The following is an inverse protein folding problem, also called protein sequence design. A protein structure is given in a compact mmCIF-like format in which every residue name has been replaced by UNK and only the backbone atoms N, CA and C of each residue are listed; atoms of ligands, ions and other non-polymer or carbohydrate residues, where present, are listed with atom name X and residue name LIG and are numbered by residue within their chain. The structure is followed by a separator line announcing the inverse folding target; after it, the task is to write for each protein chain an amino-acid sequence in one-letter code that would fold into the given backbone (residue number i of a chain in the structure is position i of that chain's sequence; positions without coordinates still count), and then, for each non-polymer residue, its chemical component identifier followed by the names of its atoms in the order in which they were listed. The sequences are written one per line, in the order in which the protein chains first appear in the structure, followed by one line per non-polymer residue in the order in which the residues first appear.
data_IF_208700740648
#
_entry.id   IF_208700740648
#
_cell.length_a   1.000
_cell.length_b   1.000
_cell.length_c   1.000
_cell.angle_alpha   90.00
_cell.angle_beta   90.00
_cell.angle_gamma   90.00
#
_symmetry.space_group_name_H-M   'P 1'
#
loop_
_entity.id
_entity.type
_entity.pdbx_description
1 polymer ?
#
# COMPACT_ATOMS: atom_id res chain seq x y z
N UNK A 1 11.18 -10.00 27.31
CA UNK A 1 11.99 -9.41 27.14
C UNK A 1 12.22 -8.52 25.74
N UNK A 2 11.28 -7.62 25.62
CA UNK A 2 11.10 -6.59 24.15
C UNK A 2 13.16 -6.43 24.36
N UNK A 3 13.93 -6.90 23.40
CA UNK A 3 15.02 -6.18 22.91
C UNK A 3 15.37 -4.79 22.54
N UNK A 4 15.19 -3.99 23.35
CA UNK A 4 15.51 -2.59 23.75
C UNK A 4 16.02 -1.54 22.40
N UNK A 5 16.76 -2.85 20.83
CA UNK A 5 17.12 -2.11 19.94
C UNK A 5 16.53 -2.83 19.07
N UNK A 6 15.13 -3.19 19.27
CA UNK A 6 14.32 -3.67 18.08
C UNK A 6 14.65 -4.67 17.37
N UNK A 7 14.06 -5.11 16.40
CA UNK A 7 13.94 -6.52 15.16
C UNK A 7 15.46 -5.97 14.68
N UNK A 8 15.42 -4.18 14.13
CA UNK A 8 16.98 -3.78 13.45
C UNK A 8 17.52 -2.81 13.84
N UNK A 9 18.47 -3.40 14.66
CA UNK A 9 19.15 -2.31 15.41
C UNK A 9 19.90 -1.26 14.88
N UNK A 10 20.17 -1.87 13.87
CA UNK A 10 21.26 -0.37 12.72
C UNK A 10 19.75 0.81 12.12
N UNK A 11 18.75 -0.23 12.13
CA UNK A 11 18.00 0.39 10.84
C UNK A 11 16.88 1.39 11.50
N UNK A 12 16.97 2.68 10.52
CA UNK A 12 15.82 3.53 11.24
C UNK A 12 14.95 4.23 10.21
N UNK A 13 13.82 5.04 9.98
CA UNK A 13 13.16 5.87 9.22
C UNK A 13 13.64 7.04 10.02
N UNK A 14 14.12 7.97 9.27
CA UNK A 14 14.24 9.71 9.23
C UNK A 14 13.09 9.88 9.40
N UNK A 15 12.23 11.07 10.40
CA UNK A 15 11.21 11.72 10.56
C UNK A 15 11.21 12.90 9.31
N UNK A 16 10.24 12.12 8.65
CA UNK A 16 9.56 13.13 7.83
C UNK A 16 10.14 12.97 6.17
N UNK A 17 11.02 11.75 6.07
CA UNK A 17 10.89 11.21 4.77
C UNK A 17 10.30 10.06 3.83
N UNK A 18 9.25 10.64 3.98
CA UNK A 18 7.73 9.77 3.57
C UNK A 18 7.16 10.42 2.95
N UNK A 19 6.24 10.06 1.65
CA UNK A 19 5.04 11.05 1.48
C UNK A 19 4.09 9.72 0.58
N UNK A 20 2.90 10.14 0.26
CA UNK A 20 2.39 9.60 -1.02
C UNK A 20 1.25 10.63 -1.90
N UNK A 21 1.08 9.76 -2.70
CA UNK A 21 -0.21 10.37 -3.93
C UNK A 21 -1.41 10.55 -2.71
N UNK A 22 -2.28 11.51 -2.90
CA UNK A 22 -3.75 10.80 -3.07
C UNK A 22 -3.95 9.90 -3.30
N UNK A 23 -5.28 9.34 -3.28
CA UNK A 23 -5.72 7.99 -3.34
C UNK A 23 -6.79 7.71 -4.73
N UNK A 24 -7.12 8.21 -5.70
CA UNK A 24 -7.95 8.43 -6.17
C UNK A 24 -9.05 6.87 -6.63
N UNK A 25 -10.36 6.68 -6.50
CA UNK A 25 -10.80 5.55 -6.80
C UNK A 25 -10.60 5.29 -8.12
N UNK A 26 -10.63 3.81 -8.36
CA UNK A 26 -10.43 3.62 -9.96
C UNK A 26 -11.30 4.06 -10.82
N UNK A 27 -10.40 4.27 -12.34
CA UNK A 27 -10.84 4.95 -13.06
C UNK A 27 -11.93 6.49 -12.85
N UNK A 28 -11.24 7.28 -11.52
CA UNK A 28 -12.20 8.51 -11.29
C UNK A 28 -10.65 9.70 -11.80
N UNK A 29 -9.83 9.56 -11.98
CA UNK A 29 -8.80 10.12 -12.28
C UNK A 29 -7.71 9.82 -13.60
N UNK A 30 -7.14 10.71 -14.25
CA UNK A 30 -6.30 10.20 -15.17
C UNK A 30 -4.95 9.73 -14.71
N UNK A 31 -4.89 9.15 -13.06
CA UNK A 31 -3.83 8.45 -13.08
C UNK A 31 -3.88 6.94 -13.59
N UNK A 32 -5.38 6.43 -14.35
CA UNK A 32 -5.87 5.81 -14.68
C UNK A 32 -5.05 5.65 -15.96
N UNK A 33 -4.61 6.63 -16.93
CA UNK A 33 -4.04 6.59 -18.22
C UNK A 33 -2.62 6.76 -18.31
N UNK A 34 -1.51 6.94 -17.20
CA UNK A 34 -0.19 7.32 -17.00
C UNK A 34 0.63 5.46 -16.73
N UNK A 35 1.83 5.58 -17.10
CA UNK A 35 2.32 4.14 -16.74
C UNK A 35 2.98 4.46 -15.52
N UNK A 36 2.26 3.75 -14.48
CA UNK A 36 2.29 3.37 -12.85
C UNK A 36 3.74 3.56 -12.78
N UNK A 37 4.63 3.05 -13.02
CA UNK A 37 5.92 2.77 -12.53
C UNK A 37 6.97 3.88 -13.26
N UNK A 38 6.68 4.69 -13.98
CA UNK A 38 6.80 5.97 -14.11
C UNK A 38 6.50 7.10 -13.17
N UNK A 39 5.36 7.23 -13.16
CA UNK A 39 4.65 7.82 -12.42
C UNK A 39 5.27 8.07 -10.72
N UNK A 40 5.36 6.64 -10.19
CA UNK A 40 6.01 6.20 -8.75
C UNK A 40 7.69 7.24 -9.28
N UNK A 41 7.86 6.77 -9.91
CA UNK A 41 9.38 7.15 -10.15
C UNK A 41 9.75 8.50 -9.81
N UNK A 42 8.62 9.19 -10.69
CA UNK A 42 8.89 11.01 -11.03
C UNK A 42 8.46 11.62 -9.81
N UNK A 43 7.61 11.05 -8.90
CA UNK A 43 6.47 10.97 -7.69
C UNK A 43 7.36 10.73 -6.46
N UNK A 44 8.26 9.90 -6.78
CA UNK A 44 8.96 9.55 -5.25
C UNK A 44 10.58 10.44 -5.66
N UNK A 45 10.62 10.92 -6.48
CA UNK A 45 11.98 11.99 -6.89
C UNK A 45 11.38 13.51 -6.30
N UNK A 46 9.99 13.68 -6.48
CA UNK A 46 9.77 15.19 -6.13
C UNK A 46 9.14 14.68 -4.68
N UNK A 47 8.90 13.97 -4.27
CA UNK A 47 8.42 13.49 -2.64
C UNK A 47 9.61 14.25 -1.43
N UNK A 48 10.77 12.86 -2.22
CA UNK A 48 11.97 13.35 -1.68
C UNK A 48 12.83 14.95 -1.80
N UNK A 49 12.86 15.49 -2.61
CA UNK A 49 13.48 17.14 -3.23
C UNK A 49 12.19 17.96 -2.29
N UNK A 50 11.11 17.50 -2.06
CA UNK A 50 10.12 18.44 -1.12
C UNK A 50 10.52 18.25 0.26
N UNK A 51 10.69 17.03 0.93
CA UNK A 51 11.49 16.77 1.96
C UNK A 51 12.71 16.94 2.37
N UNK A 52 13.55 17.66 1.10
CA UNK A 52 14.62 18.06 1.25
C UNK A 52 15.93 17.37 1.46
N UNK A 53 15.67 15.85 1.14
CA UNK A 53 16.49 14.77 0.83
C UNK A 53 17.22 14.76 -0.04
N UNK A 54 18.84 14.44 0.14
CA UNK A 54 19.52 14.82 -1.41
C UNK A 54 19.19 13.93 -2.31
N UNK A 55 19.54 13.95 -3.26
CA UNK A 55 18.85 13.06 -4.82
C UNK A 55 19.84 11.98 -4.59
N UNK A 56 21.11 12.03 -4.42
CA UNK A 56 22.55 11.50 -4.31
C UNK A 56 22.37 10.62 -3.27
N UNK A 57 21.52 10.45 -1.95
CA UNK A 57 22.07 9.69 -0.65
C UNK A 57 21.48 8.22 -0.91
N UNK A 58 20.42 8.43 -1.82
CA UNK A 58 19.85 6.90 -2.29
C UNK A 58 21.16 5.52 -2.86
N UNK A 59 20.72 4.05 -2.03
CA UNK A 59 21.92 3.65 -2.60
C UNK A 59 21.59 2.81 -3.00
N UNK A 60 19.95 2.12 -2.67
CA UNK A 60 18.96 0.63 -3.11
C UNK A 60 17.66 1.15 -3.10
N UNK A 61 17.06 0.15 -3.48
CA UNK A 61 15.44 0.45 -4.12
C UNK A 61 14.53 -0.95 -4.03
N UNK A 62 13.69 -0.83 -2.62
CA UNK A 62 12.99 -1.77 -2.91
C UNK A 62 11.75 -1.04 -3.29
N UNK A 63 10.97 -1.75 -4.26
CA UNK A 63 9.86 -1.71 -4.67
C UNK A 63 8.66 -2.42 -4.57
N UNK A 64 7.18 -2.09 -4.54
CA UNK A 64 6.50 -2.95 -4.11
C UNK A 64 5.02 -2.54 -4.88
N UNK A 65 4.33 -3.34 -5.69
CA UNK A 65 3.31 -3.22 -6.38
C UNK A 65 2.56 -5.04 -6.98
N UNK A 66 1.54 -4.90 -6.35
CA UNK A 66 0.55 -6.15 -6.78
C UNK A 66 -0.06 -6.72 -7.92
N UNK A 67 -0.38 -5.21 -8.87
CA UNK A 67 -0.97 -4.96 -10.18
C UNK A 67 -0.13 -5.04 -11.02
N UNK A 68 -0.37 -6.49 -11.71
CA UNK A 68 0.08 -6.51 -13.18
C UNK A 68 0.52 -4.54 -13.91
N UNK A 69 2.01 -3.94 -14.63
CA UNK A 69 1.37 -3.03 -14.94
C UNK A 69 3.10 -3.68 -16.58
N UNK A 70 2.34 -2.40 -17.36
CA UNK A 70 3.54 -2.06 -18.84
C UNK A 70 4.88 -1.54 -18.23
N UNK A 71 5.88 -2.88 -18.49
CA UNK A 71 7.23 -3.31 -18.77
C UNK A 71 7.51 -3.48 -16.81
N UNK A 72 6.78 -3.99 -16.15
CA UNK A 72 7.27 -4.50 -15.28
C UNK A 72 8.28 -5.46 -15.10
N UNK A 73 8.66 -6.14 -16.29
CA UNK A 73 9.66 -7.33 -16.36
C UNK A 73 11.27 -6.55 -16.19
N UNK A 74 11.46 -4.79 -16.36
CA UNK A 74 12.04 -3.87 -16.07
C UNK A 74 12.10 -3.48 -14.78
N UNK A 75 11.04 -3.57 -14.14
CA UNK A 75 10.87 -2.92 -12.39
C UNK A 75 11.78 -2.22 -11.59
N UNK A 76 12.59 -2.67 -10.59
CA UNK A 76 13.16 -1.61 -10.33
C UNK A 76 14.30 -0.66 -11.07
N UNK A 77 14.99 -1.32 -11.57
CA UNK A 77 15.82 -0.22 -12.60
C UNK A 77 14.87 0.58 -13.08
N UNK A 78 14.04 0.32 -13.64
CA UNK A 78 13.08 1.46 -15.01
C UNK A 78 12.62 2.17 -14.11
N UNK A 79 12.07 2.12 -12.83
CA UNK A 79 11.69 2.47 -11.84
C UNK A 79 12.53 4.09 -11.40
N UNK A 80 13.64 3.16 -10.58
CA UNK A 80 14.88 3.96 -10.64
C UNK A 80 15.22 5.00 -11.59
N UNK A 81 15.38 4.81 -12.51
CA UNK A 81 15.96 5.49 -13.81
C UNK A 81 14.73 6.59 -13.94
N UNK A 82 13.21 6.09 -13.87
CA UNK A 82 12.53 7.02 -13.91
C UNK A 82 12.81 8.53 -12.99
N UNK A 83 12.90 7.93 -11.27
CA UNK A 83 13.19 8.86 -10.31
C UNK A 83 14.46 9.34 -10.92
N UNK A 84 14.98 9.56 -11.09
CA UNK A 84 16.55 9.87 -11.90
C UNK A 84 17.81 9.54 -11.01
N UNK A 85 17.55 7.92 -10.51
CA UNK A 85 18.72 7.44 -9.80
C UNK A 85 19.01 6.19 -10.69
N UNK A 86 20.56 6.05 -10.65
CA UNK A 86 21.26 4.88 -11.38
C UNK A 86 21.65 3.65 -10.04
N UNK A 87 21.00 3.49 -9.31
CA UNK A 87 21.03 2.23 -7.85
C UNK A 87 20.14 1.16 -8.43
N UNK A 88 20.71 -0.05 -7.68
CA UNK A 88 20.32 -0.82 -8.15
C UNK A 88 19.20 -1.30 -6.83
N UNK A 89 17.67 -2.32 -7.35
CA UNK A 89 16.74 -2.51 -6.20
C UNK A 89 16.22 -3.87 -6.90
N UNK A 90 15.09 -4.39 -6.10
CA UNK A 90 14.06 -5.60 -6.46
C UNK A 90 13.05 -5.14 -5.96
N UNK A 91 11.94 -5.69 -6.53
CA UNK A 91 10.68 -5.85 -6.67
C UNK A 91 9.83 -7.21 -5.51
N UNK A 92 9.28 -6.60 -4.22
CA UNK A 92 8.49 -7.63 -3.65
C UNK A 92 6.75 -7.41 -3.78
N UNK A 93 6.08 -8.59 -3.64
CA UNK A 93 4.71 -8.39 -3.56
C UNK A 93 4.59 -9.49 -2.68
N UNK A 94 3.38 -9.32 -2.26
CA UNK A 94 2.76 -10.05 -0.94
C UNK A 94 1.54 -9.42 -0.61
N UNK A 95 0.42 -9.35 -1.80
CA UNK A 95 -1.01 -8.63 -1.59
C UNK A 95 -1.06 -7.44 -1.51
N UNK A 96 -1.83 -7.50 -0.22
CA UNK A 96 -2.43 -6.05 0.97
C UNK A 96 -1.05 -5.60 1.82
N UNK A 97 0.01 -6.89 1.97
CA UNK A 97 1.18 -6.33 2.80
C UNK A 97 2.36 -6.40 2.46
N UNK A 98 2.05 -5.43 1.18
CA UNK A 98 3.19 -5.40 0.09
C UNK A 98 4.16 -4.42 0.79
N UNK A 99 3.51 -3.25 0.76
CA UNK A 99 3.97 -1.75 1.69
C UNK A 99 5.00 -2.10 2.62
N UNK A 100 4.15 -2.82 3.46
CA UNK A 100 5.06 -3.28 4.88
C UNK A 100 5.71 -4.39 4.92
N UNK A 101 5.93 -5.34 4.07
CA UNK A 101 6.91 -6.36 3.87
C UNK A 101 7.80 -5.46 2.82
N UNK A 102 7.83 -4.22 2.19
CA UNK A 102 8.88 -3.45 1.51
C UNK A 102 9.69 -2.78 2.52
N UNK A 103 9.24 -2.41 3.62
CA UNK A 103 10.04 -1.57 4.52
C UNK A 103 10.63 -2.42 5.54
N UNK A 104 10.27 -3.12 5.62
CA UNK A 104 10.76 -4.52 5.99
C UNK A 104 11.95 -4.87 5.85
N UNK A 105 12.05 -4.95 4.31
CA UNK A 105 12.78 -5.41 3.31
C UNK A 105 14.06 -4.68 3.11
N UNK A 106 13.92 -3.19 3.03
CA UNK A 106 14.61 -2.81 3.15
C UNK A 106 15.29 -2.10 4.72
N UNK A 107 14.69 -2.66 6.00
CA UNK A 107 15.19 -2.54 7.35
C UNK A 107 16.32 -3.10 7.25
N UNK A 108 16.07 -4.72 6.81
CA UNK A 108 17.14 -5.66 6.70
C UNK A 108 18.30 -5.60 5.95
N UNK A 109 18.15 -4.90 4.18
CA UNK A 109 19.03 -4.28 3.96
C UNK A 109 20.44 -3.18 4.59
N UNK A 110 19.54 -2.22 4.95
CA UNK A 110 20.30 -1.37 6.24
C UNK A 110 20.64 -2.70 7.52
N UNK A 111 20.01 -3.41 8.32
CA UNK A 111 20.87 -4.12 8.94
C UNK A 111 22.08 -4.95 8.87
N UNK A 112 21.93 -5.43 7.44
CA UNK A 112 23.29 -6.46 6.88
C UNK A 112 23.94 -5.42 6.67
N UNK A 113 23.95 -4.18 6.71
CA UNK A 113 25.00 -3.30 6.57
C UNK A 113 25.43 -2.96 4.62
N UNK A 114 24.90 -3.53 4.04
CA UNK A 114 24.64 -3.66 2.89
C UNK A 114 24.53 -2.28 2.37
N UNK A 115 23.08 -1.61 2.60
CA UNK A 115 23.79 -0.32 1.92
C UNK A 115 22.95 0.65 3.11
N UNK A 116 23.56 1.91 3.42
CA UNK A 116 23.33 2.58 4.44
C UNK A 116 22.19 3.58 3.94
N UNK A 117 21.43 3.57 2.68
CA UNK A 117 20.51 4.23 2.52
C UNK A 117 19.21 3.65 1.36
N UNK A 118 17.89 3.09 2.13
CA UNK A 118 17.26 2.03 1.28
C UNK A 118 15.84 2.71 0.84
N UNK A 119 15.36 3.08 -0.48
CA UNK A 119 14.45 3.95 -0.59
C UNK A 119 13.38 2.60 -0.87
N UNK A 120 12.34 3.18 -0.28
CA UNK A 120 11.18 2.12 -0.25
C UNK A 120 9.87 2.95 -0.94
N UNK A 121 9.87 2.06 -2.39
CA UNK A 121 8.34 2.76 -3.31
C UNK A 121 7.69 1.72 -3.49
N UNK A 122 6.29 2.09 -2.98
CA UNK A 122 5.41 1.21 -2.79
C UNK A 122 4.07 1.61 -3.94
N UNK A 123 3.61 1.25 -5.11
CA UNK A 123 2.22 1.82 -5.84
C UNK A 123 1.59 0.55 -6.51
N UNK A 124 0.35 1.21 -6.76
CA UNK A 124 -0.64 0.20 -7.96
C UNK A 124 -1.53 1.20 -8.16
N UNK A 125 -2.08 0.74 -9.40
CA UNK A 125 -2.78 1.04 -10.33
C UNK A 125 -3.72 -0.14 -10.70
N UNK A 126 -4.89 -0.01 -10.12
CA UNK A 126 -6.19 -0.97 -10.48
C UNK A 126 -6.73 -0.35 -11.78
N UNK A 127 -6.84 1.01 -11.87
CA UNK A 127 -7.50 1.17 -13.02
C UNK A 127 -6.76 0.80 -14.67
N UNK A 128 -7.39 0.28 -15.25
CA UNK A 128 -6.36 -0.57 -16.72
C UNK A 128 -5.51 -1.33 -16.17
N UNK A 129 -5.42 -1.99 -15.57
CA UNK A 129 -4.69 -3.21 -15.03
C UNK A 129 -4.66 -4.43 -16.47
N UNK A 130 -3.71 -4.59 -16.61
CA UNK A 130 -3.39 -5.76 -17.88
C UNK A 130 -4.66 -6.79 -17.96
N UNK A 131 -4.82 -7.35 -19.09
CA UNK A 131 -5.82 -8.73 -19.18
C UNK A 131 -4.64 -9.84 -19.14
N UNK A 132 -4.61 -10.67 -18.80
CA UNK A 132 -3.81 -11.81 -19.08
C UNK A 132 -4.41 -12.92 -19.77
N UNK A 133 -3.91 -13.69 -20.49
CA UNK A 133 -4.22 -14.34 -21.29
C UNK A 133 -3.14 -15.70 -20.71
N UNK A 134 -3.93 -16.91 -20.29
CA UNK A 134 -3.47 -18.08 -19.57
C UNK A 134 -3.82 -19.35 -20.55
N UNK A 135 -2.73 -19.74 -21.35
CA UNK A 135 -2.87 -20.84 -22.36
C UNK A 135 -3.81 -22.17 -21.59
N UNK A 136 -4.76 -23.05 -21.46
CA UNK A 136 -5.17 -23.90 -20.38
C UNK A 136 -5.22 -25.03 -22.17
N UNK A 137 -4.32 -25.96 -22.03
CA UNK A 137 -4.80 -27.31 -22.42
C UNK A 137 -4.93 -28.26 -21.56
N UNK A 138 -6.35 -28.54 -22.20
CA UNK A 138 -7.36 -29.66 -21.71
C UNK A 138 -7.27 -30.32 -23.20
N UNK A 139 -7.34 -31.62 -22.80
CA UNK A 139 -7.03 -33.05 -23.65
C UNK A 139 -8.11 -32.61 -24.90
N UNK A 140 -7.52 -32.36 -26.10
CA UNK A 140 -8.40 -32.08 -27.26
C UNK A 140 -8.63 -30.56 -27.51
N UNK A 141 -8.59 -29.59 -26.76
CA UNK A 141 -8.99 -28.33 -26.98
C UNK A 141 -8.10 -27.22 -25.71
N UNK A 142 -7.54 -26.18 -26.87
CA UNK A 142 -7.30 -25.12 -26.22
C UNK A 142 -8.24 -24.16 -25.62
N UNK A 143 -8.16 -23.55 -24.96
CA UNK A 143 -9.03 -22.23 -24.03
C UNK A 143 -7.99 -21.40 -24.07
N UNK A 144 -7.80 -20.20 -24.48
CA UNK A 144 -7.68 -19.01 -23.95
C UNK A 144 -8.39 -17.78 -22.77
N UNK A 145 -8.52 -18.04 -21.96
CA UNK A 145 -8.93 -17.57 -20.84
C UNK A 145 -8.19 -16.41 -20.57
N UNK A 146 -9.52 -15.11 -20.36
CA UNK A 146 -8.80 -13.75 -20.45
C UNK A 146 -8.81 -13.95 -18.43
N UNK A 147 -7.91 -13.58 -17.87
CA UNK A 147 -7.90 -13.28 -16.75
C UNK A 147 -7.55 -11.35 -16.20
N UNK A 148 -8.09 -10.68 -15.73
CA UNK A 148 -7.74 -9.26 -14.94
C UNK A 148 -7.45 -9.41 -13.41
N UNK A 149 -7.37 -8.06 -13.28
CA UNK A 149 -7.17 -7.85 -11.61
C UNK A 149 -8.36 -8.65 -11.00
N UNK A 150 -9.76 -8.22 -11.72
CA UNK A 150 -10.76 -8.12 -10.49
C UNK A 150 -11.28 -9.98 -10.78
N UNK A 151 -10.52 -10.73 -11.38
CA UNK A 151 -11.13 -12.18 -11.11
C UNK A 151 -10.08 -12.72 -9.64
N UNK A 152 -9.23 -12.28 -9.18
CA UNK A 152 -8.48 -12.32 -8.05
C UNK A 152 -9.02 -11.80 -6.84
N UNK A 153 -10.22 -11.03 -7.06
CA UNK A 153 -11.20 -10.20 -6.00
C UNK A 153 -12.82 -11.42 -5.99
N UNK A 154 -12.62 -11.80 -7.30
CA UNK A 154 -14.32 -12.67 -7.71
C UNK A 154 -13.72 -13.55 -7.17
N UNK A 155 -12.45 -14.82 -6.86
CA UNK A 155 -12.38 -15.64 -6.86
C UNK A 155 -11.34 -16.44 -6.70
N UNK A 156 -11.31 -16.83 -5.41
CA UNK A 156 -9.64 -17.43 -4.71
C UNK A 156 -9.75 -18.85 -4.99
N UNK A 157 -8.66 -19.18 -5.46
CA UNK A 157 -8.70 -20.70 -6.34
C UNK A 157 -8.87 -21.62 -5.60
N UNK A 158 -8.69 -21.56 -4.01
CA UNK A 158 -8.82 -22.35 -3.04
C UNK A 158 -9.32 -22.34 -2.12
N UNK A 159 -10.61 -22.07 -2.29
CA UNK A 159 -11.85 -21.66 -2.15
C UNK A 159 -12.92 -21.32 -2.37
N UNK A 160 -12.86 -21.24 -3.89
CA UNK A 160 -13.79 -20.74 -4.80
C UNK A 160 -14.66 -19.76 -4.27
N UNK A 161 -14.58 -18.70 -3.47
CA UNK A 161 -15.16 -17.42 -3.05
C UNK A 161 -14.80 -16.48 -3.33
N UNK A 162 -15.14 -15.68 -3.25
CA UNK A 162 -14.97 -13.74 -3.34
C UNK A 162 -15.19 -13.47 -2.37
N UNK A 163 -13.56 -12.29 -2.24
CA UNK A 163 -13.26 -11.46 -1.48
C UNK A 163 -14.29 -11.15 -0.03
N UNK A 164 -15.80 -10.46 -1.30
CA UNK A 164 -17.41 -10.31 -0.22
C UNK A 164 -17.72 -11.63 0.38
N UNK A 165 -17.68 -12.46 0.24
CA UNK A 165 -18.03 -14.07 1.02
C UNK A 165 -17.28 -14.18 1.70
N UNK A 166 -15.65 -14.16 1.99
CA UNK A 166 -14.86 -14.01 2.70
C UNK A 166 -15.32 -12.93 4.25
N UNK A 167 -15.38 -12.09 4.09
CA UNK A 167 -15.64 -10.89 4.83
C UNK A 167 -17.13 -11.67 5.36
N UNK A 168 -18.11 -11.83 4.40
CA UNK A 168 -19.82 -12.21 5.34
C UNK A 168 -19.57 -13.51 5.64
N UNK A 169 -18.53 -14.44 5.87
CA UNK A 169 -18.26 -15.45 6.56
C UNK A 169 -17.56 -15.07 8.09
N UNK A 170 -16.85 -13.86 8.06
CA UNK A 170 -16.25 -13.88 9.06
C UNK A 170 -16.88 -13.07 10.02
N UNK A 171 -17.83 -12.45 9.07
CA UNK A 171 -19.00 -11.59 10.10
C UNK A 171 -19.83 -12.68 10.85
N UNK A 172 -20.11 -13.77 10.17
CA UNK A 172 -21.11 -14.64 10.68
C UNK A 172 -20.42 -15.45 11.75
N UNK A 173 -19.23 -16.16 11.47
CA UNK A 173 -18.14 -16.70 12.21
C UNK A 173 -18.30 -15.92 13.92
N UNK A 174 -18.51 -14.64 13.71
CA UNK A 174 -17.65 -13.31 14.74
C UNK A 174 -19.45 -12.89 15.35
N UNK A 175 -20.52 -13.12 14.88
CA UNK A 175 -22.06 -13.11 15.33
C UNK A 175 -21.89 -11.31 15.54
N UNK A 176 -20.94 -10.95 13.84
CA UNK A 176 -20.68 -9.11 13.62
C UNK A 176 -22.17 -8.66 13.68
N UNK A 177 -22.69 -7.41 14.25
CA UNK A 177 -23.55 -6.42 13.84
C UNK A 177 -23.92 -5.58 13.05
N UNK A 178 -25.12 -5.79 11.93
CA UNK A 178 -24.64 -4.72 11.13
C UNK A 178 -24.48 -3.43 11.72
N UNK A 179 -25.25 -2.85 12.91
CA UNK A 179 -25.04 -1.55 13.53
C UNK A 179 -23.76 -0.73 13.89
N UNK A 180 -23.54 -2.59 14.19
CA UNK A 180 -21.77 -1.64 14.95
C UNK A 180 -20.93 -1.41 13.39
N UNK A 181 -20.86 -2.70 12.55
CA UNK A 181 -20.01 -1.94 11.86
C UNK A 181 -20.40 -1.34 10.75
N UNK A 182 -21.79 -0.60 10.68
CA UNK A 182 -21.66 0.56 10.30
C UNK A 182 -21.26 1.97 10.93
N UNK A 183 -21.19 2.03 12.06
CA UNK A 183 -20.86 3.11 13.07
C UNK A 183 -19.55 3.07 12.90
N UNK A 184 -19.02 1.54 12.86
CA UNK A 184 -17.00 1.20 12.82
C UNK A 184 -16.58 2.46 11.35
N UNK A 185 -17.67 1.45 10.47
CA UNK A 185 -17.10 2.43 9.01
C UNK A 185 -17.50 4.30 8.85
N UNK A 186 -18.82 4.35 9.66
CA UNK A 186 -19.03 5.92 9.86
C UNK A 186 -18.05 6.68 10.69
N UNK A 187 -17.25 6.36 11.70
CA UNK A 187 -16.48 6.67 12.42
C UNK A 187 -14.93 7.08 11.76
N UNK A 188 -14.77 5.95 10.73
CA UNK A 188 -13.39 5.97 10.25
C UNK A 188 -13.55 7.14 8.94
N UNK A 189 -14.71 7.60 8.42
CA UNK A 189 -15.15 8.54 7.18
C UNK A 189 -15.02 10.11 8.26
N UNK A 190 -15.44 9.78 9.52
CA UNK A 190 -15.82 11.06 10.12
C UNK A 190 -14.26 11.68 10.52
N UNK A 191 -12.90 10.16 11.06
CA UNK A 191 -11.76 11.01 11.44
C UNK A 191 -11.02 11.10 10.02
N UNK A 192 -11.56 10.70 8.76
CA UNK A 192 -10.60 10.98 7.26
C UNK A 192 -10.95 12.44 7.85
N UNK A 193 -12.18 12.65 7.60
CA UNK A 193 -12.41 14.02 7.37
C UNK A 193 -12.09 15.04 8.40
N UNK A 194 -12.18 15.00 9.64
CA UNK A 194 -11.48 15.41 11.05
C UNK A 194 -10.25 15.96 10.54
N UNK A 195 -9.35 14.32 10.13
CA UNK A 195 -7.35 14.92 9.84
C UNK A 195 -7.51 15.36 8.72
N UNK A 196 -8.25 15.52 7.57
CA UNK A 196 -8.08 16.61 6.23
C UNK A 196 -8.25 17.85 7.24
N UNK A 197 -9.31 18.04 7.66
CA UNK A 197 -9.93 19.68 7.85
C UNK A 197 -8.62 20.35 9.24
N UNK A 198 -8.03 19.36 9.92
CA UNK A 198 -6.68 19.79 10.97
C UNK A 198 -5.30 19.88 10.08
N UNK A 199 -5.38 19.80 8.67
CA UNK A 199 -4.34 19.51 7.73
C UNK A 199 -3.59 18.18 8.32
N UNK A 200 -3.86 17.41 8.94
CA UNK A 200 -2.90 16.48 9.23
C UNK A 200 -2.81 15.74 8.60
N UNK A 201 -3.41 15.69 7.24
CA UNK A 201 -3.26 14.81 6.34
C UNK A 201 -1.84 15.46 5.05
N UNK A 202 -2.08 16.40 5.10
CA UNK A 202 -0.96 17.53 4.19
C UNK A 202 0.96 17.17 4.81
N UNK A 203 0.77 16.02 6.23
CA UNK A 203 1.78 15.72 6.71
C UNK A 203 2.11 15.00 5.87
N UNK A 204 1.67 13.90 4.92
CA UNK A 204 1.84 12.43 4.25
C UNK A 204 1.13 12.65 2.81
N UNK A 205 0.47 13.27 2.52
CA UNK A 205 -0.35 13.22 1.24
C UNK A 205 0.15 14.52 0.17
N UNK A 206 0.88 14.50 -0.82
CA UNK A 206 1.34 15.44 -1.68
C UNK A 206 0.78 15.63 -2.70
N UNK A 207 0.24 16.84 -3.04
CA UNK A 207 -0.21 17.10 -4.46
C UNK A 207 0.85 16.47 -5.73
N UNK A 208 0.81 15.97 -6.84
CA UNK A 208 1.44 15.52 -7.60
C UNK A 208 1.13 15.51 -9.17
N UNK A 209 1.79 16.06 -10.05
CA UNK A 209 1.55 15.88 -11.22
C UNK A 209 1.30 15.16 -12.10
N UNK A 210 0.71 14.63 -12.74
CA UNK A 210 0.82 13.47 -14.19
C UNK A 210 1.27 13.71 -14.93
N UNK A 211 2.35 13.17 -15.68
CA UNK A 211 2.93 13.09 -16.91
C UNK A 211 2.71 12.07 -17.85
N UNK A 212 2.43 12.57 -19.29
CA UNK A 212 2.52 11.46 -19.93
C UNK A 212 3.90 10.53 -20.22
N UNK A 213 4.34 9.57 -21.10
CA UNK A 213 5.49 9.07 -21.50
C UNK A 213 6.45 10.18 -22.37
N UNK A 214 5.44 11.26 -22.82
CA UNK A 214 6.55 12.13 -23.24
C UNK A 214 6.90 13.11 -22.32
N UNK A 215 6.48 13.61 -20.98
CA UNK A 215 6.53 14.28 -20.14
C UNK A 215 5.61 15.44 -20.32
N UNK A 216 4.68 15.21 -21.07
CA UNK A 216 3.60 16.41 -21.03
C UNK A 216 2.58 15.88 -19.94
N UNK A 217 2.41 17.47 -19.55
CA UNK A 217 1.25 17.09 -18.23
C UNK A 217 0.05 16.91 -18.83
N UNK A 218 -1.10 15.84 -17.82
CA UNK A 218 -2.22 15.08 -18.07
C UNK A 218 -3.08 15.57 -17.39
N UNK A 219 -2.29 16.00 -16.07
CA UNK A 219 -3.57 16.93 -14.84
C UNK A 219 -2.86 16.70 -13.83
N UNK A 220 -3.38 17.01 -12.63
CA UNK A 220 -2.64 16.69 -11.37
C UNK A 220 -3.99 15.58 -10.23
N UNK A 221 -3.09 14.72 -9.08
CA UNK A 221 -3.72 14.35 -7.98
C UNK A 221 -3.55 15.19 -6.79
N UNK A 222 -4.55 15.86 -6.52
CA UNK A 222 -4.64 16.87 -5.31
C UNK A 222 -5.93 16.25 -4.48
N UNK A 223 -7.12 15.40 -4.61
CA UNK A 223 -8.08 14.63 -3.77
C UNK A 223 -7.77 13.15 -3.92
N UNK A 224 -8.34 12.72 -2.87
CA UNK A 224 -8.94 11.33 -2.80
C UNK A 224 -10.27 11.29 -3.65
N UNK A 225 -10.30 11.54 -4.29
CA UNK A 225 -11.24 11.24 -5.36
C UNK A 225 -12.21 9.79 -5.04
N UNK A 226 -13.58 9.69 -4.91
CA UNK A 226 -14.48 8.60 -4.24
C UNK A 226 -14.45 8.25 -3.04
N UNK A 227 -13.58 9.49 -1.87
CA UNK A 227 -13.95 9.17 -0.52
C UNK A 227 -15.07 10.48 -0.54
N UNK A 228 -16.38 9.96 -0.31
CA UNK A 228 -17.56 10.85 0.39
C UNK A 228 -18.22 10.35 1.85
N UNK A 229 -18.31 12.03 2.13
CA UNK A 229 -18.83 11.90 3.78
C UNK A 229 -20.23 11.66 3.64
N UNK A 230 -20.27 10.34 4.32
CA UNK A 230 -21.28 9.39 4.75
C UNK A 230 -22.31 9.90 5.94
N UNK A 231 -23.50 9.78 5.60
CA UNK A 231 -24.02 9.78 7.20
C UNK A 231 -24.55 8.14 7.16
N UNK A 232 -25.09 8.50 9.07
CA UNK A 232 -25.56 7.09 9.29
C UNK A 232 -26.98 6.78 8.93
N UNK A 233 -27.65 7.32 8.67
CA UNK A 233 -28.78 7.39 7.85
C UNK A 233 -28.42 6.34 6.58
N UNK A 234 -27.36 7.37 5.55
CA UNK A 234 -27.29 7.04 4.48
C UNK A 234 -26.75 5.33 4.43
N UNK A 235 -25.81 5.28 5.25
CA UNK A 235 -25.10 3.93 5.71
C UNK A 235 -26.31 2.46 5.75
N UNK A 236 -27.01 2.65 6.92
CA UNK A 236 -28.16 1.67 7.53
C UNK A 236 -28.85 1.36 6.20
N UNK A 237 -28.88 2.90 5.19
CA UNK A 237 -29.85 2.30 3.90
C UNK A 237 -29.57 1.46 3.05
N UNK A 238 -27.71 0.83 3.05
CA UNK A 238 -27.25 0.72 2.05
C UNK A 238 -27.51 -0.93 2.25
N UNK A 239 -27.60 -1.49 0.81
CA UNK A 239 -28.57 -3.12 1.05
C UNK A 239 -26.86 -3.98 0.64
N UNK A 240 -27.24 -5.15 1.99
CA UNK A 240 -26.31 -5.98 2.31
C UNK A 240 -25.96 -6.67 1.04
N UNK A 241 -24.58 -6.45 0.74
CA UNK A 241 -23.97 -7.35 -0.50
C UNK A 241 -23.72 -8.90 0.41
N UNK A 242 -23.13 -9.25 1.49
CA UNK A 242 -23.25 -10.16 2.67
C UNK A 242 -23.74 -10.09 3.83
N UNK A 243 -23.57 -10.40 4.82
CA UNK A 243 -23.83 -10.34 5.95
C UNK A 243 -22.86 -9.30 6.39
N UNK A 244 -23.44 -8.28 6.81
CA UNK A 244 -22.67 -6.95 7.25
C UNK A 244 -22.13 -6.14 6.25
N UNK A 245 -21.96 -6.69 5.37
CA UNK A 245 -21.12 -6.04 4.01
C UNK A 245 -21.79 -5.48 3.05
N UNK A 246 -21.57 -3.71 3.24
CA UNK A 246 -21.91 -2.76 2.42
C UNK A 246 -20.83 -2.18 1.54
N UNK A 247 -21.82 -1.60 0.64
CA UNK A 247 -20.40 -0.29 -0.38
C UNK A 247 -20.10 0.32 0.27
N UNK A 248 -20.92 1.08 1.84
CA UNK A 248 -20.22 1.46 2.95
C UNK A 248 -19.01 1.58 3.88
N UNK A 249 -19.31 -0.40 3.92
CA UNK A 249 -18.32 -0.98 5.10
C UNK A 249 -17.26 -1.73 4.11
N UNK A 250 -16.96 -1.40 2.79
CA UNK A 250 -15.66 -1.92 2.70
C UNK A 250 -15.20 -0.71 1.57
N UNK A 251 -13.73 -0.94 1.16
CA UNK A 251 -13.03 0.05 0.50
C UNK A 251 -13.89 -0.19 -1.32
N UNK A 252 -13.05 0.92 -1.59
CA UNK A 252 -13.50 0.59 -3.41
C UNK A 252 -11.89 1.02 -3.49
N UNK A 253 -11.53 -0.34 -4.97
CA UNK A 253 -10.05 0.20 -5.33
C UNK A 253 -9.68 1.55 -5.61
N UNK A 254 -8.19 1.86 -5.61
CA UNK A 254 -7.68 2.55 -5.91
C UNK A 254 -6.24 2.76 -6.93
N UNK A 255 -6.02 3.67 -6.95
CA UNK A 255 -4.07 3.78 -7.55
C UNK A 255 -3.44 4.97 -6.60
N UNK A 256 -2.64 4.79 -6.88
CA UNK A 256 -1.29 5.47 -6.04
C UNK A 256 0.10 5.48 -5.72
N UNK A 257 0.63 5.65 -4.83
CA UNK A 257 2.23 5.41 -4.53
C UNK A 257 2.28 5.85 -3.24
N UNK A 258 2.94 5.23 -2.48
CA UNK A 258 3.96 5.74 -1.36
C UNK A 258 5.02 5.37 -1.18
N UNK A 259 5.94 6.04 -0.82
CA UNK A 259 7.92 6.20 -0.80
C UNK A 259 8.08 6.30 0.93
N UNK A 260 9.10 6.28 1.23
CA UNK A 260 9.41 6.73 2.99
C UNK A 260 10.90 5.98 2.66
N UNK A 261 11.79 6.83 3.51
CA UNK A 261 13.31 6.00 3.66
C UNK A 261 13.94 5.11 4.39
N UNK A 262 14.40 4.28 4.72
CA UNK A 262 14.88 3.21 5.80
C UNK A 262 16.71 3.30 5.56
N UNK A 263 17.12 3.64 6.61
CA UNK A 263 19.00 4.38 6.65
C UNK A 263 19.40 3.96 8.01
N UNK A 264 20.67 3.96 8.06
CA UNK A 264 21.49 3.68 9.28
C UNK A 264 21.42 4.63 10.26
N UNK A 265 21.58 4.60 11.44
CA UNK A 265 21.09 5.68 12.19
C UNK A 265 21.89 6.83 12.44
N UNK A 266 22.87 7.18 11.80
CA UNK A 266 23.78 8.03 11.97
C UNK A 266 23.06 8.85 10.93
N UNK A 267 22.81 8.07 9.35
CA UNK A 267 21.92 8.93 8.26
C UNK A 267 20.35 9.40 8.53
N UNK A 268 19.79 8.47 9.57
CA UNK A 268 18.40 9.26 10.11
C UNK A 268 18.89 10.44 10.77
N UNK A 269 19.78 10.78 11.68
CA UNK A 269 19.36 12.17 12.50
C UNK A 269 20.09 13.04 11.58
N UNK A 270 20.69 13.05 10.34
CA UNK A 270 21.19 13.41 9.22
C UNK A 270 20.04 14.39 8.78
N UNK A 271 19.20 13.34 8.31
CA UNK A 271 17.91 13.48 7.07
C UNK A 271 16.93 14.21 7.62
N UNK A 272 16.46 13.96 8.98
CA UNK A 272 15.58 14.01 10.05
C UNK A 272 14.81 15.39 9.60
N UNK A 273 14.09 15.41 10.04
CA UNK A 273 13.59 17.10 10.70
C UNK A 273 13.30 16.62 11.89
N UNK A 274 13.11 16.10 12.40
CA UNK A 274 13.18 15.84 14.04
C UNK A 274 14.01 15.35 14.53
N UNK A 275 15.31 15.10 14.21
CA UNK A 275 16.04 14.30 15.01
C UNK A 275 16.16 13.64 16.39
N UNK A 276 15.17 14.24 17.21
CA UNK A 276 15.18 13.78 18.59
C UNK A 276 14.28 12.89 18.30
N UNK A 277 13.56 12.52 17.40
CA UNK A 277 12.04 11.07 17.51
C UNK A 277 13.21 10.46 16.50
N UNK A 278 13.10 8.87 17.29
CA UNK A 278 13.94 8.08 16.45
C UNK A 278 12.61 6.89 16.37
N UNK A 279 12.61 6.24 14.84
CA UNK A 279 12.05 5.54 14.57
C UNK A 279 12.56 3.89 14.48
N UNK A 280 11.96 3.31 14.96
CA UNK A 280 12.44 1.98 14.69
C UNK A 280 11.74 0.80 14.13
N UNK A 281 12.30 -0.12 13.69
CA UNK A 281 11.28 -1.91 13.61
C UNK A 281 11.38 -2.11 14.64
N UNK A 282 10.41 -2.32 15.86
CA UNK A 282 10.65 -3.08 16.85
C UNK A 282 9.93 -4.60 16.70
N UNK A 283 9.44 -4.99 15.62
CA UNK A 283 8.73 -6.42 15.91
C UNK A 283 8.19 -6.64 14.66
N UNK A 284 8.12 -7.73 14.35
CA UNK A 284 7.24 -8.39 13.18
C UNK A 284 6.40 -9.66 13.38
N UNK A 285 5.42 -9.70 13.10
CA UNK A 285 4.44 -11.04 13.20
C UNK A 285 3.89 -10.92 11.73
N UNK A 286 3.86 -12.53 11.35
CA UNK A 286 2.57 -12.89 10.41
C UNK A 286 1.67 -14.04 10.85
N UNK A 287 0.23 -13.55 10.32
CA UNK A 287 -0.86 -15.16 10.92
C UNK A 287 -1.26 -14.94 9.24
N UNK A 288 -1.43 -16.39 9.46
CA UNK A 288 -2.58 -16.84 8.14
C UNK A 288 -3.22 -18.01 8.88
N UNK A 289 -4.72 -17.56 8.62
CA UNK A 289 -6.02 -18.20 9.02
C UNK A 289 -6.57 -19.19 8.04
N UNK A 290 -7.54 -19.93 8.40
CA UNK A 290 -8.52 -20.81 7.29
C UNK A 290 -8.58 -20.22 5.98
N UNK A 291 -8.19 -20.82 5.48
CA UNK A 291 -8.82 -20.32 4.21
C UNK A 291 -10.48 -19.78 3.92
N UNK A 292 -10.72 -19.00 3.51
CA UNK A 292 -11.86 -17.84 3.55
C UNK A 292 -12.05 -16.97 4.54
N UNK A 293 -11.14 -17.10 5.57
CA UNK A 293 -11.41 -16.53 7.18
C UNK A 293 -10.24 -15.02 6.65
N UNK A 294 -9.72 -14.61 6.02
CA UNK A 294 -8.63 -13.82 5.80
C UNK A 294 -8.82 -12.56 6.65
N UNK A 295 -10.12 -11.67 6.57
CA UNK A 295 -10.25 -10.41 7.59
C UNK A 295 -9.66 -10.46 8.67
N UNK A 296 -9.90 -12.07 9.59
CA UNK A 296 -9.29 -12.55 10.65
C UNK A 296 -7.97 -12.27 11.39
N UNK A 297 -7.33 -12.72 10.02
CA UNK A 297 -5.80 -13.04 10.42
C UNK A 297 -4.91 -11.76 10.63
N UNK A 298 -5.13 -10.57 10.49
CA UNK A 298 -4.27 -9.48 11.40
C UNK A 298 -5.22 -9.36 12.45
N UNK A 299 -6.65 -9.91 13.61
CA UNK A 299 -6.64 -9.85 14.56
C UNK A 299 -5.45 -10.66 15.42
N UNK A 300 -4.97 -11.85 14.98
CA UNK A 300 -4.51 -12.85 15.54
C UNK A 300 -2.76 -12.42 15.18
N UNK A 301 -2.58 -11.34 14.22
CA UNK A 301 -1.04 -11.20 13.87
C UNK A 301 -0.88 -10.11 14.84
N UNK A 302 -1.74 -9.33 15.61
CA UNK A 302 -1.54 -8.28 16.38
C UNK A 302 -1.73 -8.77 17.83
N UNK A 303 -2.53 -9.64 17.97
CA UNK A 303 -2.35 -10.28 19.51
C UNK A 303 -1.08 -11.24 19.59
N UNK A 304 -0.54 -11.79 18.69
CA UNK A 304 1.26 -12.31 18.44
C UNK A 304 1.85 -11.27 18.71
N UNK A 305 2.05 -9.89 18.06
CA UNK A 305 3.09 -9.23 18.02
C UNK A 305 2.83 -8.53 19.64
N UNK A 306 1.86 -8.16 20.15
CA UNK A 306 1.31 -7.41 21.78
C UNK A 306 2.08 -8.58 22.74
N UNK A 307 1.91 -9.48 22.69
CA UNK A 307 2.48 -11.16 23.16
C UNK A 307 3.67 -10.66 22.91
N UNK A 308 4.72 -10.76 22.06
CA UNK A 308 6.31 -11.17 21.97
C UNK A 308 6.73 -9.53 22.15
N UNK A 309 6.20 -8.28 22.37
CA UNK A 309 6.53 -6.89 22.63
C UNK A 309 6.38 -6.74 24.00
N UNK A 310 5.40 -7.12 24.67
CA UNK A 310 4.92 -6.55 26.40
C UNK A 310 4.11 -5.19 25.64
N UNK A 311 3.70 -4.51 24.29
CA UNK A 311 2.69 -3.84 24.33
C UNK A 311 1.39 -3.55 24.70
N UNK A 312 1.06 -2.68 24.85
CA UNK A 312 -0.76 -2.69 25.59
C UNK A 312 -1.37 -1.79 24.27
#
# INVERSE_FOLDING_TARGET
MTNANGMFPKARIPFGTWGSSYFPAWQTSALAEVNIGQFAGESMNRILGLRRVPINSLEYLVIGSTIPWHWKFWNAPLVASCAGHRIPGYHVEQACATGLQAALLAGAEVQSGAFDTVGVLTFDRTSDSPVGVFPERRAHQRTLPLADVWDNFGFDPATGNAMIAAAGKTARKYKADRAETDECAFHRYDQYFAAKASGFLDRVLVPLELLNLQGRPMGRIDADLGVRKLTMEGLRAMRELDTCVTAGTQTHASDGMATLLVTSEGTAKELSTRPEVDIRFVAKTEMRTQPSLMPEAPAFAVQKLLAKTGLT
#
